data_IF_665963627931
#
_entry.id   IF_665963627931
#
_cell.length_a   1.000
_cell.length_b   1.000
_cell.length_c   1.000
_cell.angle_alpha   90.00
_cell.angle_beta   90.00
_cell.angle_gamma   90.00
#
_symmetry.space_group_name_H-M   'P 1'
#
loop_
_entity.id
_entity.type
_entity.pdbx_description
1 polymer ?
#
# COMPACT_ATOMS: atom_id res chain seq x y z
N UNK A 1 -49.24 19.68 -66.90
CA UNK A 1 -49.27 20.28 -65.90
C UNK A 1 -50.56 20.29 -65.27
N UNK A 2 -50.40 19.32 -63.73
CA UNK A 2 -51.68 19.05 -62.66
C UNK A 2 -50.75 19.09 -61.57
N UNK A 3 -51.64 19.84 -61.07
CA UNK A 3 -51.03 19.86 -59.28
C UNK A 3 -51.78 18.90 -58.44
N UNK A 4 -51.30 18.24 -57.42
CA UNK A 4 -51.98 17.19 -56.86
C UNK A 4 -51.81 17.93 -55.20
N UNK A 5 -52.50 18.57 -54.67
CA UNK A 5 -52.59 19.42 -53.20
C UNK A 5 -53.13 18.09 -52.46
N UNK A 6 -52.13 17.54 -51.46
CA UNK A 6 -52.73 16.82 -50.36
C UNK A 6 -53.79 17.48 -49.40
N UNK A 7 -54.66 17.52 -49.23
CA UNK A 7 -55.57 18.17 -47.72
C UNK A 7 -54.99 17.25 -46.65
N UNK A 8 -54.39 17.96 -45.59
CA UNK A 8 -53.79 17.62 -44.18
C UNK A 8 -55.61 17.02 -43.34
N UNK A 9 -56.13 16.28 -43.25
CA UNK A 9 -57.41 16.12 -42.44
C UNK A 9 -56.66 15.51 -41.38
N UNK A 10 -56.82 16.61 -40.06
CA UNK A 10 -56.59 16.72 -38.86
C UNK A 10 -57.70 15.82 -38.15
N UNK A 11 -57.50 14.75 -37.82
CA UNK A 11 -58.95 13.51 -37.27
C UNK A 11 -57.74 12.84 -35.18
N UNK A 12 -58.33 13.63 -34.37
CA UNK A 12 -57.92 13.11 -33.31
C UNK A 12 -58.86 13.79 -32.22
N UNK A 13 -59.86 13.65 -31.65
CA UNK A 13 -60.77 13.81 -30.88
C UNK A 13 -59.98 14.36 -29.13
N UNK A 14 -60.56 15.51 -28.50
CA UNK A 14 -60.13 15.80 -27.36
C UNK A 14 -60.32 14.85 -25.95
N UNK A 15 -58.76 14.00 -25.66
CA UNK A 15 -59.09 13.09 -24.44
C UNK A 15 -59.08 13.99 -23.42
N UNK A 16 -60.70 14.21 -23.12
CA UNK A 16 -60.81 14.87 -21.57
C UNK A 16 -60.65 13.13 -20.56
N UNK A 17 -59.80 13.81 -20.43
CA UNK A 17 -59.28 12.49 -19.13
C UNK A 17 -60.05 13.07 -18.00
N UNK A 18 -60.98 12.34 -17.60
CA UNK A 18 -62.02 11.74 -16.42
C UNK A 18 -60.79 11.76 -15.47
N UNK A 19 -60.13 12.15 -14.58
CA UNK A 19 -59.25 12.23 -13.65
C UNK A 19 -60.55 11.57 -12.27
N UNK A 20 -60.10 10.02 -12.43
CA UNK A 20 -61.13 9.25 -11.41
C UNK A 20 -60.04 9.48 -10.10
N UNK A 21 -60.82 10.22 -8.83
CA UNK A 21 -60.45 10.27 -8.12
C UNK A 21 -60.11 8.92 -7.26
N UNK A 22 -58.53 9.04 -7.10
CA UNK A 22 -57.53 8.06 -6.07
C UNK A 22 -57.57 8.51 -5.26
N UNK A 23 -58.29 7.66 -3.67
CA UNK A 23 -58.09 8.73 -2.04
C UNK A 23 -56.45 9.20 -1.52
N UNK A 24 -55.76 9.12 -2.52
CA UNK A 24 -54.20 10.01 -1.97
C UNK A 24 -53.64 10.54 -2.84
N UNK A 25 -54.76 11.46 -3.91
CA UNK A 25 -53.77 12.59 -4.37
C UNK A 25 -53.32 13.50 -3.42
N UNK A 26 -51.96 13.62 -3.44
CA UNK A 26 -51.44 14.88 -3.01
C UNK A 26 -51.95 16.12 -3.45
N UNK A 27 -52.65 17.16 -2.34
CA UNK A 27 -53.02 18.27 -2.36
C UNK A 27 -52.22 18.75 -3.88
N UNK A 28 -52.62 19.55 -4.73
CA UNK A 28 -51.73 20.14 -6.10
C UNK A 28 -51.09 21.82 -5.17
N UNK A 29 -51.81 22.16 -4.05
CA UNK A 29 -51.18 22.94 -3.52
C UNK A 29 -49.90 23.41 -2.27
N UNK A 30 -49.92 21.88 -2.13
CA UNK A 30 -48.67 21.55 -1.21
C UNK A 30 -47.59 22.21 -2.00
N UNK A 31 -46.64 22.82 -1.58
CA UNK A 31 -45.60 22.98 -1.87
C UNK A 31 -44.22 21.91 -1.61
N UNK A 32 -44.27 20.94 -2.48
CA UNK A 32 -43.19 19.91 -2.69
C UNK A 32 -41.81 20.25 -1.76
N UNK A 33 -41.60 21.41 -1.91
CA UNK A 33 -39.82 21.85 -1.66
C UNK A 33 -40.24 22.03 -0.07
N UNK A 34 -41.34 22.47 0.63
CA UNK A 34 -41.18 22.83 2.39
C UNK A 34 -41.52 21.73 2.58
N UNK A 35 -41.88 20.13 2.05
CA UNK A 35 -41.98 19.16 2.77
C UNK A 35 -40.90 18.00 2.43
N UNK A 36 -39.96 18.40 1.27
CA UNK A 36 -38.54 17.83 0.92
C UNK A 36 -37.65 17.97 1.27
N UNK A 37 -37.39 18.96 2.28
CA UNK A 37 -35.88 19.43 2.98
C UNK A 37 -35.18 17.79 2.34
N UNK A 38 -34.13 18.43 1.74
CA UNK A 38 -32.84 17.25 1.66
C UNK A 38 -32.62 16.62 2.31
N UNK A 39 -32.29 16.68 3.72
CA UNK A 39 -32.55 15.99 5.24
C UNK A 39 -33.89 15.20 5.19
N UNK A 40 -34.92 15.40 5.02
CA UNK A 40 -36.14 14.13 5.16
C UNK A 40 -35.78 12.90 4.36
N UNK A 41 -35.60 13.39 2.89
CA UNK A 41 -35.49 12.58 1.90
C UNK A 41 -33.92 11.17 2.09
N UNK A 42 -33.08 11.95 2.98
CA UNK A 42 -31.29 11.41 3.85
C UNK A 42 -32.14 10.10 4.36
N UNK A 43 -32.84 10.67 5.71
CA UNK A 43 -33.22 10.29 6.67
C UNK A 43 -34.19 9.32 6.50
N UNK A 44 -34.89 9.39 5.57
CA UNK A 44 -36.31 8.62 4.96
C UNK A 44 -35.42 6.83 4.06
N UNK A 45 -34.63 7.38 3.26
CA UNK A 45 -33.44 6.08 2.89
C UNK A 45 -32.54 5.66 3.46
N UNK A 46 -31.71 5.94 4.45
CA UNK A 46 -31.20 5.86 5.61
C UNK A 46 -32.29 4.84 6.47
N UNK A 47 -33.51 5.05 7.14
CA UNK A 47 -34.52 4.51 7.84
C UNK A 47 -34.87 3.01 7.14
N UNK A 48 -34.79 3.50 5.82
CA UNK A 48 -35.44 2.36 5.16
C UNK A 48 -34.12 1.10 4.47
N UNK A 49 -32.91 1.82 4.35
CA UNK A 49 -31.74 0.55 4.57
C UNK A 49 -31.24 0.08 5.64
N UNK A 50 -31.50 0.98 6.82
CA UNK A 50 -31.64 0.48 8.48
C UNK A 50 -32.63 -0.81 8.23
N UNK A 51 -33.81 -0.24 8.23
CA UNK A 51 -34.93 -2.12 8.57
C UNK A 51 -34.64 -2.89 7.37
N UNK A 52 -34.16 -2.36 6.35
CA UNK A 52 -34.09 -3.79 4.97
C UNK A 52 -32.56 -4.60 5.56
N UNK A 53 -31.66 -3.34 6.44
CA UNK A 53 -30.45 -4.41 6.47
C UNK A 53 -30.29 -4.79 7.89
N UNK A 54 -31.18 -4.38 8.73
CA UNK A 54 -31.34 -4.72 10.10
C UNK A 54 -31.22 -6.18 10.43
N UNK A 55 -32.45 -7.16 9.85
CA UNK A 55 -32.59 -8.48 10.28
C UNK A 55 -31.13 -9.07 9.43
N UNK A 56 -30.41 -8.86 8.07
CA UNK A 56 -29.32 -9.63 7.49
C UNK A 56 -27.91 -9.66 8.50
N UNK A 57 -27.93 -8.13 9.30
CA UNK A 57 -27.06 -7.77 10.05
C UNK A 57 -27.04 -8.80 11.57
N UNK A 58 -28.70 -8.51 11.83
CA UNK A 58 -28.96 -9.46 13.31
C UNK A 58 -28.13 -11.07 12.89
N UNK A 59 -29.32 -11.29 12.02
CA UNK A 59 -28.89 -12.50 11.06
C UNK A 59 -27.23 -13.34 11.41
N UNK A 60 -26.23 -12.38 10.74
CA UNK A 60 -25.00 -12.76 11.08
C UNK A 60 -24.51 -12.34 12.26
N UNK A 61 -24.59 -11.66 13.02
CA UNK A 61 -24.27 -11.43 14.29
C UNK A 61 -24.78 -11.93 15.77
N UNK A 62 -25.88 -13.00 15.22
CA UNK A 62 -26.32 -14.10 16.10
C UNK A 62 -25.55 -15.02 15.53
N UNK A 63 -25.17 -15.73 14.01
CA UNK A 63 -24.73 -16.59 13.38
C UNK A 63 -22.93 -16.65 13.85
N UNK A 64 -22.56 -15.53 14.15
CA UNK A 64 -20.96 -15.07 14.64
C UNK A 64 -20.69 -15.31 15.73
N UNK A 65 -21.79 -14.52 17.14
CA UNK A 65 -21.48 -15.19 18.17
C UNK A 65 -21.83 -16.66 18.39
N UNK A 66 -22.81 -17.30 18.14
CA UNK A 66 -22.87 -18.65 18.22
C UNK A 66 -21.66 -19.36 17.73
N UNK A 67 -21.13 -18.84 16.60
CA UNK A 67 -19.86 -19.73 16.26
C UNK A 67 -18.64 -19.30 17.42
N UNK A 68 -18.40 -18.61 17.79
CA UNK A 68 -17.53 -17.88 18.38
C UNK A 68 -18.01 -18.69 19.96
N UNK A 69 -19.14 -18.30 20.54
CA UNK A 69 -19.15 -19.27 22.00
C UNK A 69 -19.27 -20.96 21.97
N UNK A 70 -19.24 -21.30 20.76
CA UNK A 70 -19.38 -22.40 20.67
C UNK A 70 -17.85 -23.27 20.24
N UNK A 71 -17.10 -22.32 19.80
CA UNK A 71 -15.61 -22.30 19.51
C UNK A 71 -14.64 -22.11 21.02
N UNK A 72 -15.61 -21.80 22.10
CA UNK A 72 -14.94 -21.22 23.70
C UNK A 72 -15.49 -23.20 24.29
N UNK A 73 -16.56 -23.50 23.68
CA UNK A 73 -16.69 -24.89 24.35
C UNK A 73 -16.27 -26.11 23.95
N UNK A 74 -15.63 -26.45 22.81
CA UNK A 74 -15.42 -27.55 22.12
C UNK A 74 -13.86 -26.58 20.88
N UNK A 75 -13.19 -26.86 21.64
CA UNK A 75 -11.66 -26.31 20.79
C UNK A 75 -11.82 -27.22 19.25
N UNK A 76 -12.04 -28.60 19.30
CA UNK A 76 -11.61 -29.15 17.98
C UNK A 76 -11.94 -28.96 16.80
N UNK A 77 -13.25 -27.89 16.54
CA UNK A 77 -14.12 -27.61 15.83
C UNK A 77 -14.02 -26.12 15.09
N UNK A 78 -12.69 -25.64 15.71
CA UNK A 78 -12.88 -23.86 15.73
C UNK A 78 -11.57 -23.31 14.81
N UNK A 79 -11.50 -24.08 13.68
CA UNK A 79 -10.91 -23.60 12.61
C UNK A 79 -11.98 -22.64 11.34
N UNK A 80 -11.81 -21.55 11.57
CA UNK A 80 -13.13 -21.09 9.92
C UNK A 80 -12.93 -21.36 9.12
N UNK A 81 -13.89 -21.58 7.91
CA UNK A 81 -13.16 -21.94 6.85
C UNK A 81 -12.17 -20.90 5.89
N UNK A 82 -10.99 -21.66 5.56
CA UNK A 82 -9.52 -20.58 4.96
C UNK A 82 -10.35 -19.24 4.83
N UNK A 83 -11.24 -19.11 3.66
CA UNK A 83 -11.68 -17.74 3.38
C UNK A 83 -11.62 -16.83 4.30
N UNK A 84 -12.51 -17.63 5.22
CA UNK A 84 -13.26 -16.70 6.63
C UNK A 84 -11.92 -15.88 7.60
N UNK A 85 -11.43 -17.19 7.77
CA UNK A 85 -10.02 -17.04 8.52
C UNK A 85 -8.96 -15.78 7.96
N UNK A 86 -8.76 -15.95 6.02
CA UNK A 86 -8.20 -14.95 5.78
C UNK A 86 -8.49 -13.71 5.49
N UNK A 87 -9.98 -13.84 5.51
CA UNK A 87 -10.64 -12.07 5.52
C UNK A 87 -10.87 -11.76 6.87
N UNK A 88 -10.30 -12.35 7.94
CA UNK A 88 -9.72 -11.97 9.41
C UNK A 88 -8.42 -11.98 9.87
N UNK A 89 -7.67 -12.56 9.29
CA UNK A 89 -6.30 -13.04 9.34
C UNK A 89 -5.71 -11.66 8.74
N UNK A 90 -5.60 -10.36 9.58
CA UNK A 90 -4.61 -9.12 9.32
C UNK A 90 -3.20 -10.05 8.39
N UNK A 91 -2.59 -9.68 7.26
CA UNK A 91 -1.32 -10.14 6.91
C UNK A 91 -0.75 -8.91 7.54
N UNK A 92 -0.25 -9.70 8.54
CA UNK A 92 0.53 -8.69 9.71
C UNK A 92 1.57 -8.51 8.96
N UNK A 93 2.27 -8.86 7.46
CA UNK A 93 3.22 -8.43 6.97
C UNK A 93 3.27 -7.34 5.92
N UNK A 94 2.32 -6.87 5.72
CA UNK A 94 1.73 -5.67 4.86
C UNK A 94 0.97 -4.43 5.70
N UNK A 95 0.95 -4.26 7.20
CA UNK A 95 -0.13 -3.56 7.57
C UNK A 95 0.63 -2.15 7.67
N UNK A 96 1.79 -2.20 7.70
CA UNK A 96 2.80 -0.65 7.97
C UNK A 96 2.84 0.08 6.50
N UNK A 97 2.52 0.88 6.10
CA UNK A 97 3.34 1.66 5.03
C UNK A 97 4.87 2.27 5.63
N UNK A 98 5.53 1.84 4.61
CA UNK A 98 7.05 2.11 5.12
C UNK A 98 7.90 2.78 4.03
N UNK A 99 6.43 3.53 3.30
CA UNK A 99 7.07 5.00 2.29
C UNK A 99 7.51 3.96 0.71
N UNK A 100 7.02 4.81 -0.55
CA UNK A 100 7.88 4.29 -1.57
C UNK A 100 6.68 3.05 -2.19
N UNK A 101 5.98 2.55 -2.07
CA UNK A 101 5.37 1.57 -2.38
C UNK A 101 4.84 0.34 -1.36
N UNK A 102 6.54 0.36 -0.56
CA UNK A 102 6.81 -0.79 0.42
C UNK A 102 5.80 -0.65 1.57
N UNK A 103 5.31 -1.76 1.89
CA UNK A 103 4.39 -2.45 3.21
C UNK A 103 5.05 -3.39 3.81
N UNK A 104 4.75 -3.41 5.02
CA UNK A 104 6.16 -4.46 6.32
C UNK A 104 5.25 -4.65 7.60
N UNK A 105 5.86 -5.51 7.97
CA UNK A 105 5.86 -5.41 9.45
C UNK A 105 5.83 -4.47 10.43
N UNK A 106 4.80 -4.80 11.70
CA UNK A 106 5.07 -3.61 12.81
C UNK A 106 6.48 -3.28 13.20
N UNK A 107 7.59 -4.48 13.16
CA UNK A 107 8.27 -4.57 13.62
C UNK A 107 9.64 -3.20 12.86
N UNK A 108 8.98 -2.98 11.58
CA UNK A 108 9.51 -2.23 10.46
C UNK A 108 9.21 -0.65 10.70
N UNK A 109 7.65 -0.58 11.29
CA UNK A 109 6.87 0.64 11.22
C UNK A 109 7.82 1.74 11.38
N UNK A 110 8.87 2.06 11.59
CA UNK A 110 9.96 2.95 12.43
C UNK A 110 10.71 3.60 10.88
N UNK A 111 10.59 2.72 9.68
CA UNK A 111 11.35 3.02 8.67
C UNK A 111 10.26 4.17 8.06
N UNK A 112 8.83 4.22 8.30
CA UNK A 112 8.31 5.14 7.58
C UNK A 112 8.00 6.78 7.95
N UNK A 113 9.54 6.62 8.80
CA UNK A 113 9.69 7.92 9.61
C UNK A 113 11.17 8.28 8.60
N UNK A 114 11.70 7.88 7.63
CA UNK A 114 12.40 7.75 6.58
C UNK A 114 11.93 7.84 5.15
N UNK A 115 10.71 7.84 5.46
CA UNK A 115 9.95 7.20 3.44
C UNK A 115 10.65 7.95 2.80
N UNK A 116 10.78 7.48 1.63
CA UNK A 116 11.56 7.58 0.22
C UNK A 116 11.06 9.13 0.06
N UNK A 117 11.38 10.13 -0.94
CA UNK A 117 11.14 11.36 -1.37
C UNK A 117 11.16 11.44 -3.19
N UNK A 118 10.61 12.31 -3.04
CA UNK A 118 10.57 11.85 -5.01
C UNK A 118 12.39 12.37 -5.49
N UNK A 119 13.19 13.28 -5.15
CA UNK A 119 14.97 12.92 -4.95
C UNK A 119 15.09 11.81 -4.59
N UNK A 120 15.77 11.26 -5.81
CA UNK A 120 16.12 9.56 -5.84
C UNK A 120 16.78 9.43 -7.22
N UNK A 121 17.74 8.75 -7.26
CA UNK A 121 18.61 8.00 -7.85
C UNK A 121 18.02 7.33 -8.98
N UNK A 122 18.13 7.67 -10.07
CA UNK A 122 18.11 7.04 -11.45
C UNK A 122 18.13 5.37 -11.30
N UNK A 123 17.83 4.54 -12.06
CA UNK A 123 18.40 3.12 -11.83
C UNK A 123 19.61 2.84 -12.49
N UNK A 124 20.40 3.27 -13.62
CA UNK A 124 21.27 3.69 -14.09
C UNK A 124 22.83 3.90 -13.30
N UNK A 125 22.18 5.08 -12.45
CA UNK A 125 22.92 5.38 -11.14
C UNK A 125 23.24 4.52 -9.98
N UNK A 126 21.92 3.91 -9.68
CA UNK A 126 21.77 2.42 -8.62
C UNK A 126 22.81 1.43 -8.98
N UNK A 127 22.94 1.21 -10.64
CA UNK A 127 23.60 -0.31 -10.57
C UNK A 127 24.59 0.46 -10.90
N UNK A 128 25.23 1.52 -11.27
CA UNK A 128 26.56 1.77 -10.90
C UNK A 128 27.67 1.87 -9.89
N UNK A 129 26.24 2.14 -8.81
CA UNK A 129 27.00 2.46 -7.31
C UNK A 129 27.22 0.61 -6.77
N UNK A 130 25.88 -0.35 -7.37
CA UNK A 130 25.73 -0.87 -7.02
C UNK A 130 27.01 -2.13 -7.49
N UNK A 131 27.52 -1.99 -8.71
CA UNK A 131 28.66 -2.76 -9.52
C UNK A 131 30.08 -1.85 -8.79
N UNK A 132 29.96 -0.43 -8.43
CA UNK A 132 31.55 -0.20 -8.10
C UNK A 132 31.65 -0.83 -6.28
N UNK A 133 30.53 -0.96 -5.67
CA UNK A 133 30.70 -1.67 -4.37
C UNK A 133 30.91 -2.83 -4.54
N UNK A 134 30.53 -3.75 -5.40
CA UNK A 134 31.02 -4.92 -5.28
C UNK A 134 32.37 -5.48 -6.00
N UNK A 135 32.77 -4.14 -6.51
CA UNK A 135 34.22 -4.37 -7.08
C UNK A 135 35.25 -3.99 -5.87
N UNK A 136 34.86 -3.27 -5.30
CA UNK A 136 35.74 -2.31 -4.13
C UNK A 136 36.04 -3.10 -3.07
N UNK A 137 34.64 -3.86 -2.99
CA UNK A 137 34.53 -5.06 -1.71
C UNK A 137 35.64 -6.06 -1.55
N UNK A 138 35.90 -6.18 -2.87
CA UNK A 138 37.37 -7.26 -2.90
C UNK A 138 38.44 -7.02 -2.39
N UNK A 139 38.91 -5.39 -2.36
CA UNK A 139 39.93 -4.55 -2.15
C UNK A 139 39.95 -4.37 -0.78
N UNK A 140 38.72 -3.78 -0.31
CA UNK A 140 38.67 -2.85 1.02
C UNK A 140 38.13 -3.92 1.85
N UNK A 141 37.32 -4.99 1.49
CA UNK A 141 36.72 -5.71 2.69
C UNK A 141 35.62 -4.95 3.20
N UNK A 142 35.89 -5.34 4.75
CA UNK A 142 34.90 -5.05 5.85
C UNK A 142 35.28 -4.07 6.84
N UNK A 143 36.16 -3.37 6.70
CA UNK A 143 36.91 -2.66 7.42
C UNK A 143 36.51 -1.03 6.87
N UNK A 144 35.64 -0.19 7.27
CA UNK A 144 35.28 0.92 6.89
C UNK A 144 36.58 2.21 6.60
N UNK A 145 37.58 1.88 7.51
CA UNK A 145 38.60 2.73 7.46
C UNK A 145 39.38 2.32 6.31
N UNK A 146 39.38 1.12 5.57
CA UNK A 146 39.94 0.89 4.10
C UNK A 146 39.19 1.72 2.92
N UNK A 147 37.74 2.02 3.27
CA UNK A 147 36.97 2.56 1.83
C UNK A 147 37.63 4.69 2.27
N UNK A 148 37.69 4.93 1.32
CA UNK A 148 37.80 6.48 1.19
C UNK A 148 37.23 6.96 0.25
N UNK A 149 37.10 6.66 -1.03
CA UNK A 149 36.64 6.86 -2.20
C UNK A 149 35.74 5.71 -2.74
N UNK A 150 34.39 5.63 -3.16
CA UNK A 150 33.93 4.33 -4.15
C UNK A 150 34.16 4.53 -5.99
N UNK A 151 35.05 4.18 -6.35
CA UNK A 151 35.76 4.11 -8.23
C UNK A 151 34.88 4.00 -8.56
N UNK A 152 34.61 4.90 -9.48
CA UNK A 152 33.95 5.41 -10.59
C UNK A 152 32.75 5.87 -11.53
N UNK A 153 31.98 6.63 -10.05
CA UNK A 153 31.03 6.81 -9.71
C UNK A 153 30.80 8.37 -10.26
N UNK A 154 29.93 8.74 -10.99
CA UNK A 154 29.79 10.01 -11.66
C UNK A 154 29.33 10.97 -10.20
N UNK A 155 28.27 10.70 -8.92
CA UNK A 155 27.91 11.52 -7.93
C UNK A 155 29.02 10.78 -6.67
N UNK A 156 29.43 11.36 -5.62
CA UNK A 156 30.27 10.92 -4.26
C UNK A 156 29.24 10.05 -3.84
N UNK A 157 28.92 8.42 -3.66
CA UNK A 157 28.26 7.76 -2.66
C UNK A 157 28.94 8.11 -0.83
N UNK A 158 28.25 8.07 -0.06
CA UNK A 158 28.81 7.69 0.96
C UNK A 158 28.86 6.58 1.80
N UNK A 159 30.12 6.39 2.38
CA UNK A 159 30.62 5.31 3.06
C UNK A 159 30.19 5.24 4.82
N UNK A 160 29.23 4.83 5.56
CA UNK A 160 28.95 4.67 6.44
C UNK A 160 28.79 3.27 7.47
N UNK A 161 28.78 3.34 8.70
CA UNK A 161 28.13 1.87 9.16
C UNK A 161 26.96 2.23 9.73
N UNK A 162 26.41 0.73 9.53
CA UNK A 162 24.98 0.69 10.32
C UNK A 162 24.22 1.63 10.58
N UNK A 163 24.70 1.95 11.74
CA UNK A 163 23.73 2.85 13.19
C UNK A 163 23.85 4.46 12.30
N UNK A 164 25.14 4.77 11.82
CA UNK A 164 25.05 5.92 11.43
C UNK A 164 23.88 6.15 10.15
N UNK A 165 23.43 5.33 9.04
CA UNK A 165 23.33 5.50 8.28
C UNK A 165 21.35 6.23 8.20
N UNK A 166 20.84 6.35 8.78
CA UNK A 166 19.56 6.75 9.27
C UNK A 166 19.47 8.01 10.62
N UNK A 167 20.60 7.80 11.35
CA UNK A 167 20.67 9.05 12.36
C UNK A 167 21.30 10.47 11.57
N UNK A 168 22.33 9.75 10.80
CA UNK A 168 23.34 10.73 10.29
C UNK A 168 23.29 11.12 9.07
N UNK A 169 23.19 10.16 7.81
CA UNK A 169 23.12 10.45 6.80
C UNK A 169 22.11 10.30 5.49
N UNK A 170 20.74 9.78 6.49
CA UNK A 170 19.25 9.54 6.10
C UNK A 170 19.40 10.95 4.58
N UNK A 171 19.71 11.83 4.68
CA UNK A 171 19.74 12.64 3.78
C UNK A 171 20.31 12.79 2.65
N UNK A 172 21.31 11.56 2.64
CA UNK A 172 22.07 10.82 1.58
C UNK A 172 21.22 9.84 0.88
N UNK A 173 20.18 9.05 0.92
CA UNK A 173 19.74 8.52 0.65
C UNK A 173 19.72 8.22 -0.78
N UNK A 174 19.29 9.48 -1.52
CA UNK A 174 18.94 10.10 -2.62
C UNK A 174 20.01 9.90 -3.57
N UNK A 175 21.39 9.93 -2.99
CA UNK A 175 22.52 9.95 -3.87
C UNK A 175 22.82 8.31 -3.87
N UNK A 176 22.73 7.76 -2.65
CA UNK A 176 22.84 6.50 -2.41
C UNK A 176 23.94 6.15 -1.82
N UNK A 177 24.38 5.01 -0.36
CA UNK A 177 24.86 5.17 0.88
C UNK A 177 25.38 3.64 0.28
N UNK A 178 26.39 3.34 0.80
CA UNK A 178 27.47 2.18 0.75
C UNK A 178 27.54 2.17 2.77
N UNK A 179 26.92 1.31 3.00
CA UNK A 179 26.92 0.77 4.77
C UNK A 179 27.93 -0.70 4.80
N UNK A 180 28.84 -0.37 5.35
CA UNK A 180 29.88 -1.58 6.19
C UNK A 180 29.38 -1.70 7.25
N UNK A 181 28.95 -3.42 7.22
CA UNK A 181 28.70 -3.99 8.75
C UNK A 181 29.92 -4.63 8.87
N UNK A 182 30.71 -4.42 9.61
CA UNK A 182 32.16 -5.18 9.85
C UNK A 182 31.74 -5.83 11.35
N UNK A 183 30.43 -6.03 11.99
CA UNK A 183 30.15 -6.76 13.12
C UNK A 183 29.25 -8.01 12.71
N UNK A 184 28.54 -6.97 11.35
CA UNK A 184 27.67 -8.36 10.63
C UNK A 184 28.16 -8.95 9.48
N UNK A 185 29.31 -8.79 9.47
CA UNK A 185 30.23 -9.47 8.22
C UNK A 185 29.56 -9.07 6.78
N UNK A 186 29.12 -7.65 6.72
CA UNK A 186 28.34 -7.92 5.20
C UNK A 186 28.82 -6.48 4.64
N UNK A 187 28.57 -6.09 3.53
CA UNK A 187 28.46 -4.63 3.07
C UNK A 187 26.59 -4.50 2.10
N UNK A 188 26.34 -3.71 2.23
CA UNK A 188 25.27 -3.13 1.80
C UNK A 188 24.79 -1.61 1.13
N UNK A 189 24.23 -1.62 0.12
CA UNK A 189 24.05 -0.33 -0.68
C UNK A 189 22.44 -0.21 -0.66
N UNK A 190 22.60 1.25 0.92
CA UNK A 190 21.00 1.36 0.86
C UNK A 190 20.46 3.23 0.11
N UNK A 191 19.62 3.13 -0.95
CA UNK A 191 19.08 4.09 -1.64
C UNK A 191 17.56 4.44 -1.70
N UNK A 192 17.32 5.57 -1.80
CA UNK A 192 16.38 5.87 -2.71
C UNK A 192 16.32 5.62 -4.51
N UNK A 193 15.47 4.85 -4.79
CA UNK A 193 14.94 4.66 -6.93
C UNK A 193 14.23 4.71 -6.72
N UNK A 194 13.58 5.65 -7.90
CA UNK A 194 12.81 6.44 -8.44
C UNK A 194 11.84 6.71 -7.38
N UNK A 195 11.77 7.42 -6.24
CA UNK A 195 10.94 7.23 -5.19
C UNK A 195 10.48 6.05 -4.42
N UNK A 196 11.02 4.81 -4.42
CA UNK A 196 11.16 4.13 -3.41
C UNK A 196 12.70 3.46 -2.90
N UNK A 197 12.20 2.48 -1.77
CA UNK A 197 13.26 1.94 -1.37
C UNK A 197 14.12 1.15 -2.05
N UNK A 198 15.55 0.93 -2.03
CA UNK A 198 16.48 0.01 -2.55
C UNK A 198 17.64 -0.59 -1.82
N UNK A 199 17.70 -1.71 -1.23
CA UNK A 199 18.85 -2.40 -0.55
C UNK A 199 18.96 -3.49 -1.01
N UNK A 200 20.42 -3.25 -1.16
CA UNK A 200 20.95 -4.41 -2.08
C UNK A 200 22.29 -4.95 -1.09
N UNK A 201 22.15 -6.43 -0.79
CA UNK A 201 23.02 -6.53 0.26
C UNK A 201 24.52 -7.55 -0.82
N UNK A 202 25.96 -7.31 -0.43
CA UNK A 202 26.93 -7.41 -1.02
C UNK A 202 27.65 -8.19 -0.40
N UNK A 203 28.54 -9.16 -0.97
CA UNK A 203 29.08 -9.99 -0.65
C UNK A 203 30.53 -10.45 -1.72
N UNK A 204 31.35 -11.34 -1.11
CA UNK A 204 32.64 -11.20 -2.08
C UNK A 204 32.23 -11.78 -3.41
N UNK A 205 32.26 -11.21 -4.48
CA UNK A 205 31.63 -11.15 -5.78
C UNK A 205 30.57 -11.65 -6.11
N UNK A 206 29.44 -11.25 -5.34
CA UNK A 206 27.96 -11.44 -5.48
C UNK A 206 27.19 -10.61 -4.61
N UNK A 207 25.94 -9.99 -5.33
CA UNK A 207 25.29 -8.98 -4.67
C UNK A 207 23.74 -9.92 -4.99
N UNK A 208 22.24 -9.41 -3.89
CA UNK A 208 21.41 -9.82 -3.82
C UNK A 208 20.60 -8.52 -3.14
N UNK A 209 19.79 -8.26 -4.11
CA UNK A 209 18.68 -7.23 -4.16
C UNK A 209 17.94 -7.64 -3.14
N UNK A 210 17.52 -6.79 -1.88
CA UNK A 210 16.37 -7.48 -0.86
C UNK A 210 15.28 -6.91 -0.58
N UNK A 211 15.64 -5.48 -1.05
CA UNK A 211 14.20 -4.41 -1.16
C UNK A 211 14.43 -3.82 -2.40
N UNK A 212 13.29 -3.52 -2.89
CA UNK A 212 13.53 -2.47 -4.24
C UNK A 212 13.47 -2.98 -5.45
N UNK A 213 13.89 -1.67 -6.47
CA UNK A 213 14.21 -2.22 -7.89
C UNK A 213 15.53 -3.47 -7.64
N UNK A 214 16.05 -4.39 -8.50
CA UNK A 214 17.13 -5.37 -8.65
C UNK A 214 18.11 -4.50 -9.23
N UNK A 215 19.03 -4.40 -8.79
CA UNK A 215 20.37 -3.98 -9.49
C UNK A 215 20.90 -4.79 -10.41
N UNK A 216 21.66 -3.81 -11.25
CA UNK A 216 21.35 -4.85 -12.52
C UNK A 216 22.97 -6.27 -12.24
N UNK A 217 23.03 -7.48 -12.49
CA UNK A 217 24.04 -8.41 -12.34
C UNK A 217 23.67 -8.96 -10.56
N UNK A 218 22.72 -8.24 -9.68
CA UNK A 218 22.71 -8.58 -8.79
C UNK A 218 21.35 -10.10 -8.79
N UNK A 219 21.69 -11.03 -7.64
CA UNK A 219 20.67 -11.92 -7.61
C UNK A 219 19.28 -11.18 -7.07
N UNK A 220 18.09 -11.70 -7.29
CA UNK A 220 16.94 -10.69 -7.32
C UNK A 220 15.90 -11.88 -5.85
N UNK A 221 16.68 -11.29 -4.42
CA UNK A 221 16.28 -11.84 -3.01
C UNK A 221 15.08 -10.81 -3.03
N UNK A 222 14.34 -10.24 -3.44
CA UNK A 222 12.83 -9.53 -3.07
C UNK A 222 12.35 -10.67 -2.76
N UNK A 223 11.64 -10.77 -1.56
CA UNK A 223 10.49 -12.18 -1.64
C UNK A 223 8.63 -11.29 -1.76
N UNK A 224 8.23 -11.92 -2.71
CA UNK A 224 7.08 -12.00 -2.92
C UNK A 224 5.73 -12.02 -1.67
N UNK A 225 6.49 -12.90 -0.50
CA UNK A 225 5.77 -13.20 0.41
C UNK A 225 6.05 -11.99 1.78
N UNK A 226 6.85 -11.41 1.52
CA UNK A 226 7.38 -10.27 2.43
C UNK A 226 8.34 -10.55 2.91
N UNK A 227 8.71 -10.14 4.25
CA UNK A 227 10.14 -9.85 4.14
C UNK A 227 10.69 -11.23 4.92
N UNK A 228 11.62 -11.64 4.69
CA UNK A 228 12.76 -13.32 5.23
C UNK A 228 13.79 -12.92 6.24
N UNK A 229 13.67 -13.91 6.95
CA UNK A 229 14.54 -13.31 8.59
C UNK A 229 16.10 -12.61 7.85
N UNK A 230 16.80 -13.07 6.96
CA UNK A 230 17.64 -12.13 6.37
C UNK A 230 17.74 -10.83 6.24
N UNK A 231 16.48 -10.86 5.32
CA UNK A 231 16.44 -9.15 4.84
C UNK A 231 16.25 -8.29 6.53
N UNK A 232 15.66 -8.65 7.59
CA UNK A 232 14.77 -7.94 8.35
C UNK A 232 15.98 -8.26 9.03
N UNK A 233 17.10 -8.98 8.88
CA UNK A 233 18.46 -8.88 9.65
C UNK A 233 19.35 -7.43 9.43
N UNK A 234 19.05 -7.29 7.62
CA UNK A 234 20.08 -6.03 7.46
C UNK A 234 19.05 -4.97 7.54
N UNK A 235 17.61 -5.07 7.84
CA UNK A 235 17.42 -4.05 8.05
C UNK A 235 17.34 -2.97 9.24
N UNK A 236 17.03 -4.28 10.36
CA UNK A 236 17.01 -3.49 11.25
C UNK A 236 18.71 -3.34 11.97
N UNK A 237 19.81 -3.85 11.47
CA UNK A 237 20.97 -3.22 11.97
C UNK A 237 20.97 -1.75 11.49
N UNK A 238 20.25 -0.98 10.67
CA UNK A 238 20.45 0.37 9.93
C UNK A 238 19.49 0.39 11.19
N UNK A 239 18.61 0.73 12.47
CA UNK A 239 17.44 0.80 13.17
C UNK A 239 18.51 1.92 13.85
N UNK A 240 18.41 2.73 13.77
CA UNK A 240 19.14 3.85 15.30
C UNK A 240 18.55 3.89 16.78
N UNK A 241 19.51 3.98 17.18
CA UNK A 241 19.43 3.76 19.10
C UNK A 241 18.77 4.50 19.44
N UNK A 242 17.18 4.07 20.41
CA UNK A 242 16.73 4.56 20.60
C UNK A 242 14.73 4.79 20.37
N UNK A 243 14.90 3.86 19.16
CA UNK A 243 13.58 3.24 18.35
C UNK A 243 13.19 2.18 18.80
N UNK A 244 12.25 1.80 20.01
CA UNK A 244 11.95 0.75 20.14
C UNK A 244 10.84 0.22 19.22
#
# INVERSE_FOLDING_TARGET
>A
MTRHERAFVADSPPIEATLTASPKALDPTWDVSKIATRGHVLTARIQRLSKLLFLPALALGLVSGYTVLRSAVVPSFATPPEWIAEAFTYDRNTYFDLGGGLKGPPELAWLADYAPTPESLSQADYDALTAAVVKDVSAYGLSPENWTELGGLKTPAKITSPPRLLSEFSGRLKDGVAVVDKDGGKVSVAAYVGGRWAITAIGRGRCATVIGPIAKGCEDATSQRGFNEPTLAIINSFKPAGKE
#
